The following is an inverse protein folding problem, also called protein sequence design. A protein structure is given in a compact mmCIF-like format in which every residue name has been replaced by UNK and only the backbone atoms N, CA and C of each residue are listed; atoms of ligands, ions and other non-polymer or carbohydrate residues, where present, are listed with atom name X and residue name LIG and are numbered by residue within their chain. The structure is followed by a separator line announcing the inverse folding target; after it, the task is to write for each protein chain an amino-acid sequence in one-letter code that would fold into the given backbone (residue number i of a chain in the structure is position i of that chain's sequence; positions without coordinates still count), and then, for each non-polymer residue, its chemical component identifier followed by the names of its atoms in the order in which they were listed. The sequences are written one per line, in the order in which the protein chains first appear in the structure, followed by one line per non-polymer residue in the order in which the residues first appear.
data_IF_513511672605
#
_entry.id   IF_513511672605
#
_cell.length_a   1.000
_cell.length_b   1.000
_cell.length_c   1.000
_cell.angle_alpha   90.00
_cell.angle_beta   90.00
_cell.angle_gamma   90.00
#
_symmetry.space_group_name_H-M   'P 1'
#
loop_
_entity.id
_entity.type
_entity.pdbx_description
1 polymer ?
#
# COMPACT_ATOMS: atom_id res chain seq x y z
N UNK A 1 7.63 -7.36 18.65
CA UNK A 1 6.79 -6.71 17.85
C UNK A 1 7.75 -5.96 16.70
N UNK A 2 7.36 -5.93 15.68
CA UNK A 2 7.72 -4.82 14.58
C UNK A 2 7.02 -3.68 14.54
N UNK A 3 8.13 -2.76 14.64
CA UNK A 3 8.02 -1.41 14.80
C UNK A 3 8.41 -0.45 13.42
N UNK A 4 7.50 0.66 13.59
CA UNK A 4 7.51 1.65 12.53
C UNK A 4 9.04 1.95 11.73
N UNK A 5 9.72 2.14 12.90
CA UNK A 5 11.14 2.33 12.13
C UNK A 5 12.04 1.42 11.29
N UNK A 6 11.36 -0.34 12.17
CA UNK A 6 11.81 -1.03 11.27
C UNK A 6 11.45 -1.34 9.36
N UNK A 7 9.91 -1.46 9.40
CA UNK A 7 9.28 -1.19 8.33
C UNK A 7 9.68 -0.07 7.08
N UNK A 8 10.19 1.15 7.90
CA UNK A 8 10.61 2.56 7.11
C UNK A 8 12.02 1.99 6.40
N UNK A 9 12.90 1.30 7.41
CA UNK A 9 14.04 1.16 6.98
C UNK A 9 14.12 -0.11 5.94
N UNK A 10 13.55 -1.14 6.34
CA UNK A 10 13.31 -2.44 5.21
C UNK A 10 12.51 -1.43 3.71
N UNK A 11 11.45 -0.82 4.02
CA UNK A 11 10.81 0.23 2.56
C UNK A 11 12.31 0.91 2.00
N UNK A 12 12.99 1.63 2.71
CA UNK A 12 14.04 2.30 2.06
C UNK A 12 14.98 1.73 1.69
N UNK A 13 15.79 0.52 1.90
CA UNK A 13 16.65 -0.38 1.59
C UNK A 13 15.84 -1.21 0.23
N UNK A 14 15.36 -1.57 -0.01
CA UNK A 14 14.41 -2.77 -0.95
C UNK A 14 13.73 -2.40 -1.69
N UNK A 15 12.74 -1.88 -1.00
CA UNK A 15 11.50 -1.08 -2.23
C UNK A 15 11.95 0.14 -2.76
N UNK A 16 11.54 1.49 -1.96
CA UNK A 16 12.35 2.53 -2.49
C UNK A 16 13.39 2.41 -3.76
N UNK A 17 14.00 2.37 -3.75
CA UNK A 17 15.11 2.37 -4.95
C UNK A 17 14.36 1.65 -6.40
N UNK A 18 13.55 0.79 -5.93
CA UNK A 18 13.24 0.15 -7.45
C UNK A 18 12.38 0.64 -7.69
N UNK A 19 10.94 1.37 -6.82
CA UNK A 19 10.39 2.44 -7.23
C UNK A 19 10.62 3.39 -7.32
N UNK A 20 10.94 3.89 -7.20
CA UNK A 20 12.11 5.26 -7.66
C UNK A 20 12.65 5.20 -9.23
N UNK A 21 13.02 4.43 -9.18
CA UNK A 21 13.62 4.24 -11.06
C UNK A 21 12.40 4.08 -12.10
N UNK A 22 11.04 4.04 -11.35
CA UNK A 22 9.57 3.91 -11.80
C UNK A 22 9.07 5.10 -11.81
N UNK A 23 9.78 6.20 -11.23
CA UNK A 23 9.40 7.11 -10.86
C UNK A 23 8.09 7.34 -9.86
N UNK A 24 8.20 6.32 -8.89
CA UNK A 24 7.35 6.05 -7.20
C UNK A 24 7.83 6.06 -6.27
N UNK A 25 6.82 5.89 -4.98
CA UNK A 25 6.96 6.03 -4.07
C UNK A 25 6.59 5.07 -3.69
N UNK A 26 6.90 4.49 -1.91
CA UNK A 26 6.11 4.01 -1.23
C UNK A 26 5.70 5.21 0.58
N UNK A 27 4.86 5.03 0.73
CA UNK A 27 4.55 5.22 2.39
C UNK A 27 3.94 4.42 3.06
N UNK A 28 4.44 4.42 4.24
CA UNK A 28 3.34 3.69 5.09
C UNK A 28 2.44 4.47 5.41
N UNK A 29 0.94 4.39 5.81
CA UNK A 29 -0.37 4.85 6.51
C UNK A 29 -0.46 4.07 7.85
N UNK A 30 -0.20 3.02 7.75
CA UNK A 30 -0.60 2.37 9.46
C UNK A 30 -0.05 0.97 9.42
N UNK A 31 0.39 0.62 10.52
CA UNK A 31 0.56 -0.86 10.71
C UNK A 31 -0.03 -1.50 12.35
N UNK A 32 -0.96 -1.81 12.06
CA UNK A 32 -2.35 -2.74 13.46
C UNK A 32 -2.64 -3.98 12.99
N UNK A 33 -2.64 -4.77 14.10
CA UNK A 33 -3.17 -5.92 14.19
C UNK A 33 -2.24 -7.03 12.87
N UNK A 34 -1.07 -6.78 12.82
CA UNK A 34 -0.13 -7.48 11.48
C UNK A 34 -0.24 -7.08 10.17
N UNK A 35 -1.47 -6.28 9.87
CA UNK A 35 -1.79 -5.70 8.89
C UNK A 35 -0.97 -4.09 8.62
N UNK A 36 -0.44 -4.12 7.74
CA UNK A 36 0.34 -3.32 6.77
C UNK A 36 0.03 -2.61 6.13
N UNK A 37 -0.53 -1.51 6.12
CA UNK A 37 -1.16 -0.78 5.52
C UNK A 37 -0.20 0.40 4.32
N UNK A 38 -0.01 0.40 3.29
CA UNK A 38 1.19 1.09 2.50
C UNK A 38 -0.26 2.18 1.35
N UNK A 39 0.55 3.19 0.95
CA UNK A 39 0.20 4.47 -0.27
C UNK A 39 1.31 4.01 -1.11
N UNK A 40 1.21 3.63 -2.46
CA UNK A 40 2.00 4.07 -4.05
C UNK A 40 2.01 5.49 -4.00
N UNK A 41 2.53 6.12 -4.25
CA UNK A 41 2.89 7.37 -4.65
C UNK A 41 3.45 7.61 -5.38
N UNK A 42 3.43 8.61 -6.64
CA UNK A 42 4.06 9.02 -8.28
C UNK A 42 3.55 8.34 -9.55
N UNK A 43 4.03 8.03 -10.26
CA UNK A 43 4.06 7.36 -11.35
C UNK A 43 3.11 5.69 -11.32
N UNK A 44 3.85 4.91 -9.79
CA UNK A 44 3.45 3.78 -9.72
C UNK A 44 1.54 4.02 -9.03
N UNK A 45 1.26 5.51 -8.62
CA UNK A 45 -0.26 5.11 -8.12
C UNK A 45 -1.24 5.22 -9.10
N UNK A 46 -1.20 5.22 -10.15
CA UNK A 46 -2.28 5.24 -10.96
C UNK A 46 -2.13 3.88 -12.56
N UNK A 47 -0.99 3.11 -12.40
CA UNK A 47 -1.31 1.88 -12.94
C UNK A 47 -1.92 1.20 -12.65
N UNK A 48 -3.23 0.41 -12.95
CA UNK A 48 -3.87 -0.82 -12.54
C UNK A 48 -3.13 -1.98 -12.66
N UNK A 49 -2.27 -2.24 -13.78
CA UNK A 49 -1.69 -3.86 -13.87
C UNK A 49 -0.26 -3.51 -12.79
N UNK A 50 -0.08 -2.46 -12.95
CA UNK A 50 1.28 -2.61 -11.69
C UNK A 50 0.63 -2.70 -10.05
N UNK A 51 -0.15 -2.22 -10.12
CA UNK A 51 -1.12 -2.53 -8.34
C UNK A 51 -0.88 -3.67 -7.80
N UNK A 52 -1.23 -4.90 -8.37
CA UNK A 52 -1.22 -5.87 -7.96
C UNK A 52 -0.12 -6.46 -8.06
N UNK A 53 0.50 -6.01 -8.54
CA UNK A 53 2.23 -6.87 -8.77
C UNK A 53 3.36 -6.41 -7.92
N UNK A 54 3.14 -5.10 -8.03
CA UNK A 54 3.75 -4.28 -7.02
C UNK A 54 3.37 -4.80 -5.34
N UNK A 55 2.05 -4.99 -4.84
CA UNK A 55 1.59 -5.44 -3.95
C UNK A 55 1.84 -6.74 -3.35
N UNK A 56 2.10 -7.66 -4.49
CA UNK A 56 2.72 -8.90 -4.63
C UNK A 56 3.87 -8.95 -3.80
N UNK A 57 4.52 -8.17 -4.45
CA UNK A 57 6.40 -8.18 -4.40
C UNK A 57 6.86 -7.31 -3.03
N UNK A 58 6.00 -6.83 -2.28
CA UNK A 58 6.07 -5.73 -0.97
C UNK A 58 5.67 -6.79 -0.10
N UNK A 59 4.72 -7.49 -0.32
CA UNK A 59 4.01 -8.64 0.34
C UNK A 59 5.08 -9.67 0.69
N UNK A 60 5.96 -10.13 -0.10
CA UNK A 60 6.69 -10.90 -0.09
C UNK A 60 7.95 -10.60 0.69
N UNK A 61 8.79 -9.33 0.96
CA UNK A 61 10.04 -8.37 0.64
C UNK A 61 9.16 -8.82 2.63
N UNK A 62 7.82 -7.86 2.63
CA UNK A 62 7.87 -7.42 4.28
C UNK A 62 7.87 -9.03 4.71
N UNK A 63 7.17 -9.79 4.58
CA UNK A 63 6.67 -11.09 5.30
C UNK A 63 8.05 -11.73 5.67
N UNK A 64 9.21 -11.64 4.50
CA UNK A 64 10.01 -12.62 4.45
C UNK A 64 10.83 -11.97 5.82
N UNK A 65 10.97 -10.51 5.92
CA UNK A 65 11.49 -9.74 7.02
C UNK A 65 11.23 -9.50 8.41
N UNK A 66 10.01 -9.89 8.45
CA UNK A 66 8.88 -9.64 9.79
C UNK A 66 7.74 -10.57 9.57
N UNK A 67 8.16 -11.65 10.08
CA UNK A 67 7.21 -12.90 9.68
C UNK A 67 5.78 -12.32 11.20
N UNK A 68 5.82 -11.20 11.98
CA UNK A 68 4.58 -11.14 12.30
C UNK A 68 3.99 -10.21 11.66
N UNK A 69 4.26 -9.81 10.41
CA UNK A 69 3.06 -8.92 9.99
C UNK A 69 2.28 -10.28 9.10
N UNK A 70 1.24 -10.11 9.18
CA UNK A 70 0.27 -11.20 8.51
C UNK A 70 -0.13 -11.08 6.96
N UNK A 71 0.11 -9.40 6.66
CA UNK A 71 -0.56 -8.89 5.30
C UNK A 71 -0.35 -7.29 5.37
N UNK A 72 0.09 -7.25 3.69
CA UNK A 72 0.07 -6.03 3.21
C UNK A 72 -0.84 -5.36 2.31
N UNK A 73 -1.38 -4.30 2.66
CA UNK A 73 -2.89 -3.74 2.08
C UNK A 73 -2.46 -2.48 0.85
N UNK A 74 -2.82 -2.23 -0.22
CA UNK A 74 -2.60 -0.88 -0.69
C UNK A 74 -3.80 -0.02 0.03
N UNK A 75 -3.14 1.30 0.77
CA UNK A 75 -4.72 1.92 0.48
C UNK A 75 -4.86 2.73 -0.94
N UNK A 76 -5.67 1.55 -1.54
CA UNK A 76 -5.91 2.15 -2.88
C UNK A 76 -6.53 3.74 -2.97
N UNK A 77 -6.24 4.74 -3.79
CA UNK A 77 -6.73 5.94 -3.64
C UNK A 77 -7.99 5.87 -4.23
N UNK A 78 -9.11 5.55 -3.16
CA UNK A 78 -10.40 6.06 -3.38
C UNK A 78 -10.71 7.30 -2.18
N UNK A 79 -10.67 8.70 -2.34
CA UNK A 79 -11.34 9.38 -0.90
C UNK A 79 -12.53 8.85 -0.38
N UNK A 80 -12.65 8.95 0.60
CA UNK A 80 -14.17 8.45 1.25
C UNK A 80 -14.86 9.69 0.76
N UNK A 81 -14.67 10.44 0.52
CA UNK A 81 -15.71 11.72 -0.28
C UNK A 81 -16.21 10.81 -1.51
N UNK A 82 -15.28 10.47 -2.08
CA UNK A 82 -15.19 9.68 -3.68
C UNK A 82 -16.43 8.13 -3.41
N UNK A 83 -16.17 7.61 -2.03
CA UNK A 83 -16.69 6.08 -1.92
C UNK A 83 -18.21 6.86 -1.40
N UNK A 84 -18.21 8.30 -0.56
CA UNK A 84 -19.72 7.95 0.00
C UNK A 84 -20.31 8.83 -0.69
N UNK A 85 -20.06 9.74 -1.85
CA UNK A 85 -21.05 9.86 -2.96
C UNK A 85 -21.36 8.77 -4.29
N UNK A 86 -20.40 7.59 -4.62
CA UNK A 86 -20.57 6.67 -5.03
C UNK A 86 -22.03 5.43 -4.41
N UNK A 87 -21.78 5.38 -2.90
CA UNK A 87 -22.53 4.69 -1.94
C UNK A 87 -24.20 5.40 -2.23
N UNK A 88 -24.48 7.23 -2.01
CA UNK A 88 -25.50 7.67 -2.31
C UNK A 88 -26.08 7.32 -3.69
N UNK A 89 -25.47 7.10 -4.82
CA UNK A 89 -25.63 7.10 -5.93
C UNK A 89 -26.54 5.81 -6.27
N UNK A 90 -25.54 4.42 -5.52
CA UNK A 90 -26.41 2.88 -5.60
C UNK A 90 -27.78 3.13 -4.69
N UNK A 91 -27.73 3.61 -3.45
CA UNK A 91 -28.80 3.74 -2.90
C UNK A 91 -29.88 4.49 -3.58
N UNK A 92 -29.53 5.03 -4.74
CA UNK A 92 -30.65 5.99 -5.36
C UNK A 92 -31.34 5.10 -6.91
N UNK A 93 -31.05 3.62 -6.81
CA UNK A 93 -31.32 3.16 -8.07
C UNK A 93 -32.66 2.99 -7.21
N UNK A 94 -33.95 3.42 -8.37
CA UNK A 94 -35.38 3.15 -8.46
C UNK A 94 -35.60 1.52 -8.10
#
# INVERSE_FOLDING_TARGET
MTTHAQLETLLAEKIRPSLQAHGGNVEIISYTDGILRIRLTGRCSGCPSATLTTEEFINQIVQTAFPDVREVRLAAGVSEALLAEAKAFLRRSP
#
